data_IF_168720741526
#
_entry.id   IF_168720741526
#
_cell.length_a   1.000
_cell.length_b   1.000
_cell.length_c   1.000
_cell.angle_alpha   90.00
_cell.angle_beta   90.00
_cell.angle_gamma   90.00
#
_symmetry.space_group_name_H-M   'P 1'
#
loop_
_entity.id
_entity.type
_entity.pdbx_description
1 polymer ?
#
# COMPACT_ATOMS: atom_id res chain seq x y z
N UNK A 1 -21.59 -4.92 12.17
CA UNK A 1 -20.21 -5.78 13.50
C UNK A 1 -19.83 -4.23 13.72
N UNK A 2 -19.85 -4.39 14.81
CA UNK A 2 -18.96 -2.98 15.82
C UNK A 2 -17.94 -2.92 16.03
N UNK A 3 -16.94 -2.01 14.35
CA UNK A 3 -15.81 -2.52 14.94
C UNK A 3 -15.09 -2.04 15.87
N UNK A 4 -14.74 -2.66 17.33
CA UNK A 4 -14.04 -2.50 18.65
C UNK A 4 -12.44 -1.74 18.31
N UNK A 5 -11.84 -0.84 19.16
CA UNK A 5 -10.72 -0.37 19.06
C UNK A 5 -9.84 -1.50 18.31
N UNK A 6 -10.04 -2.61 19.13
CA UNK A 6 -8.52 -3.40 19.14
C UNK A 6 -8.67 -4.20 17.72
N UNK A 7 -10.11 -4.41 16.79
CA UNK A 7 -10.10 -4.80 15.45
C UNK A 7 -8.96 -3.58 14.51
N UNK A 8 -9.50 -2.71 14.95
CA UNK A 8 -8.87 -0.93 14.45
C UNK A 8 -7.24 -1.07 14.39
N UNK A 9 -6.89 -1.74 15.69
CA UNK A 9 -5.47 -2.11 15.70
C UNK A 9 -5.00 -3.21 14.79
N UNK A 10 -5.41 -3.88 14.85
CA UNK A 10 -4.94 -4.85 14.16
C UNK A 10 -4.83 -4.89 12.78
N UNK A 11 -6.27 -4.29 12.08
CA UNK A 11 -6.03 -3.41 10.59
C UNK A 11 -5.11 -3.35 10.34
N UNK A 12 -5.04 -1.97 10.96
CA UNK A 12 -3.93 -1.00 11.08
C UNK A 12 -2.47 -1.70 11.10
N UNK A 13 -2.02 -2.61 11.75
CA UNK A 13 -1.09 -3.48 12.03
C UNK A 13 -0.92 -4.27 10.69
N UNK A 14 -1.74 -4.70 9.71
CA UNK A 14 -1.94 -5.96 8.56
C UNK A 14 -1.56 -5.06 7.81
N UNK A 15 -2.34 -3.89 7.12
CA UNK A 15 -2.18 -2.60 6.25
C UNK A 15 -0.65 -2.57 6.27
N UNK A 16 0.27 -2.25 7.48
CA UNK A 16 1.24 -1.82 7.63
C UNK A 16 2.49 -2.94 7.31
N UNK A 17 1.97 -3.81 7.68
CA UNK A 17 3.04 -5.02 7.43
C UNK A 17 2.83 -5.47 5.71
N UNK A 18 1.58 -5.56 5.31
CA UNK A 18 1.51 -5.87 3.65
C UNK A 18 1.91 -4.39 2.99
N UNK A 19 2.35 -3.17 3.47
CA UNK A 19 2.94 -2.03 2.78
C UNK A 19 4.79 -2.39 3.05
N UNK A 20 5.13 -3.30 4.23
CA UNK A 20 6.90 -2.92 4.22
C UNK A 20 7.45 -4.08 2.80
N UNK A 21 6.17 -5.46 2.17
CA UNK A 21 6.37 -6.33 1.30
C UNK A 21 6.56 -5.36 0.09
N UNK A 22 5.54 -3.75 -0.37
CA UNK A 22 5.79 -3.61 -0.99
C UNK A 22 7.69 -3.02 -1.32
N UNK A 23 7.88 -3.01 -2.64
CA UNK A 23 9.14 -2.07 -2.63
C UNK A 23 9.38 -0.82 -2.49
N UNK A 24 10.54 -0.10 -1.93
CA UNK A 24 10.13 1.54 -1.39
C UNK A 24 9.30 2.40 -2.32
N UNK A 25 10.56 2.25 -3.86
CA UNK A 25 9.54 3.40 -5.09
C UNK A 25 8.45 2.85 -5.10
N UNK A 26 7.56 1.38 -4.86
CA UNK A 26 6.38 1.54 -5.67
C UNK A 26 5.44 1.70 -3.75
N UNK A 27 5.72 1.86 -2.86
CA UNK A 27 5.29 2.16 -1.65
C UNK A 27 5.61 3.61 -1.86
N UNK A 28 6.10 4.56 -2.17
CA UNK A 28 6.31 5.99 -2.22
C UNK A 28 4.82 6.32 -2.76
N UNK A 29 5.21 5.69 -4.36
CA UNK A 29 3.68 6.43 -5.56
C UNK A 29 2.47 5.86 -4.54
N UNK A 30 2.52 5.16 -3.77
CA UNK A 30 1.17 4.22 -2.93
C UNK A 30 0.70 5.63 -2.08
N UNK A 31 1.74 6.00 -1.16
CA UNK A 31 1.44 6.73 0.28
C UNK A 31 1.12 8.03 -0.32
N UNK A 32 2.04 8.50 -1.36
CA UNK A 32 1.44 9.83 -2.03
C UNK A 32 0.49 10.12 -2.73
N UNK A 33 0.09 9.30 -3.53
CA UNK A 33 -1.72 9.11 -4.34
C UNK A 33 -2.61 8.90 -3.09
N UNK A 34 -2.14 7.54 -2.13
CA UNK A 34 -3.72 7.40 -1.37
C UNK A 34 -3.97 8.38 0.05
N UNK A 35 -2.72 8.85 0.55
CA UNK A 35 -2.69 9.28 1.74
C UNK A 35 -2.74 10.95 1.33
N UNK A 36 -1.69 11.40 0.79
CA UNK A 36 -1.36 12.88 0.17
C UNK A 36 -2.00 13.15 -0.45
N UNK A 37 -2.95 12.19 -1.09
CA UNK A 37 -4.01 12.78 -2.46
C UNK A 37 -3.55 13.11 -4.27
N UNK A 38 -2.29 13.14 -3.97
CA UNK A 38 -1.51 13.30 -5.18
C UNK A 38 -1.93 12.87 -6.33
N UNK A 39 -1.92 13.93 -7.93
CA UNK A 39 -1.86 13.09 -8.94
C UNK A 39 -0.75 12.42 -9.32
N UNK A 40 -0.49 11.69 -10.39
CA UNK A 40 0.33 11.11 -10.70
C UNK A 40 1.59 12.13 -11.37
N UNK A 41 1.08 13.25 -11.79
CA UNK A 41 2.13 14.15 -12.28
C UNK A 41 2.85 14.72 -11.18
N UNK A 42 2.07 15.04 -10.34
CA UNK A 42 2.66 15.69 -8.86
C UNK A 42 3.69 14.80 -8.57
N UNK A 43 3.62 13.46 -8.05
CA UNK A 43 4.59 12.37 -7.76
C UNK A 43 5.47 12.19 -8.79
N UNK A 44 5.19 12.62 -10.05
CA UNK A 44 6.46 11.97 -11.09
C UNK A 44 7.13 13.12 -11.00
N UNK A 45 6.75 14.44 -11.06
CA UNK A 45 8.01 15.98 -10.50
C UNK A 45 8.14 15.82 -9.01
N UNK A 46 7.69 15.13 -7.99
CA UNK A 46 8.40 14.96 -6.82
C UNK A 46 9.35 14.17 -6.55
N UNK A 47 9.08 12.95 -7.73
CA UNK A 47 10.17 11.35 -7.74
C UNK A 47 10.81 11.99 -8.67
N UNK A 48 11.23 13.10 -9.34
CA UNK A 48 11.90 12.97 -10.79
C UNK A 48 11.98 11.89 -11.31
N UNK A 49 10.83 11.31 -11.91
CA UNK A 49 10.13 10.03 -13.07
C UNK A 49 9.21 10.97 -13.38
N UNK A 50 8.31 9.89 -14.86
CA UNK A 50 7.52 10.48 -15.71
C UNK A 50 6.34 10.07 -14.72
N UNK A 51 5.43 10.33 -15.40
CA UNK A 51 3.67 10.04 -14.74
C UNK A 51 3.79 8.77 -15.26
N UNK A 52 4.14 8.40 -16.53
CA UNK A 52 3.59 6.47 -16.79
C UNK A 52 4.65 5.77 -15.98
N UNK A 53 5.89 6.24 -15.44
CA UNK A 53 6.71 5.37 -14.29
C UNK A 53 5.88 4.98 -13.03
N UNK A 54 5.40 6.46 -12.07
CA UNK A 54 4.43 6.54 -11.53
C UNK A 54 2.91 5.91 -11.43
N UNK A 55 2.61 5.81 -12.75
CA UNK A 55 1.36 4.70 -13.09
C UNK A 55 1.73 3.45 -12.78
N UNK A 56 2.87 2.56 -13.50
CA UNK A 56 3.29 1.76 -13.42
C UNK A 56 3.98 1.13 -12.32
N UNK A 57 4.27 2.03 -11.11
CA UNK A 57 4.50 1.79 -10.06
C UNK A 57 3.53 1.74 -8.75
N UNK A 58 2.32 2.06 -9.06
CA UNK A 58 1.15 2.51 -8.49
C UNK A 58 0.38 1.11 -8.92
N UNK A 59 0.08 0.69 -9.78
CA UNK A 59 0.00 -0.84 -9.86
C UNK A 59 0.37 -1.72 -9.57
N UNK A 60 1.39 -2.06 -9.84
CA UNK A 60 2.66 -3.06 -9.30
C UNK A 60 2.46 -3.11 -7.72
N UNK A 61 2.63 -1.73 -7.39
CA UNK A 61 2.44 -1.74 -5.54
C UNK A 61 1.29 -2.15 -5.28
N UNK A 62 0.01 -1.71 -5.77
CA UNK A 62 -1.36 -2.37 -5.15
C UNK A 62 -1.45 -3.81 -5.68
N UNK A 63 -0.80 -4.01 -6.74
CA UNK A 63 -0.80 -6.11 -6.98
C UNK A 63 0.26 -6.58 -5.32
N UNK A 64 1.21 -5.91 -5.47
CA UNK A 64 2.35 -6.86 -4.42
C UNK A 64 1.12 -6.63 -3.21
N UNK A 65 1.34 -5.30 -2.90
CA UNK A 65 0.67 -5.14 -1.29
C UNK A 65 -0.77 -5.77 -1.48
N UNK A 66 -1.84 -6.39 -2.38
CA UNK A 66 -3.14 -7.22 -2.49
C UNK A 66 -2.38 -8.57 -2.15
N UNK A 67 -1.42 -9.22 -2.80
CA UNK A 67 -0.80 -10.35 -2.50
C UNK A 67 -0.18 -10.28 -1.10
N UNK A 68 0.90 -9.11 -0.44
CA UNK A 68 0.74 -9.09 0.77
C UNK A 68 -0.14 -9.40 1.87
N UNK A 69 -1.45 -8.06 1.83
CA UNK A 69 -2.13 -8.56 2.68
C UNK A 69 -3.19 -9.90 2.71
N UNK A 70 -3.29 -10.24 1.52
CA UNK A 70 -4.39 -11.48 1.69
C UNK A 70 -3.44 -12.97 2.61
N UNK A 71 -2.11 -13.08 2.33
CA UNK A 71 -0.93 -14.03 2.87
C UNK A 71 -1.32 -14.01 4.31
N UNK A 72 -1.10 -12.02 5.05
CA UNK A 72 -1.68 -12.19 6.28
C UNK A 72 -2.82 -12.88 7.09
N UNK A 73 -3.99 -12.88 5.91
CA UNK A 73 -5.13 -13.28 6.65
C UNK A 73 -5.50 -14.76 6.54
N UNK A 74 -4.53 -15.44 5.36
CA UNK A 74 -4.41 -16.69 5.54
C UNK A 74 -3.60 -17.68 6.55
N UNK A 75 -2.81 -16.87 6.94
CA UNK A 75 -2.00 -17.22 7.94
C UNK A 75 -1.96 -17.25 9.67
N UNK A 76 -3.35 -16.36 9.50
CA UNK A 76 -4.64 -15.92 10.30
C UNK A 76 -5.34 -17.13 11.02
N UNK A 77 -5.53 -18.03 10.19
CA UNK A 77 -6.49 -19.17 10.05
C UNK A 77 -6.33 -20.67 10.28
N UNK A 78 -5.05 -20.81 10.17
CA UNK A 78 -4.06 -21.78 10.50
C UNK A 78 -3.33 -22.08 11.86
N UNK A 79 -3.83 -21.19 12.68
CA UNK A 79 -3.25 -21.68 14.40
C UNK A 79 -4.50 -21.60 15.15
#
# INVERSE_FOLDING_TARGET
>A
KSSSAADKVEERLAITEALREVPAGQRSCLVLHFTEGLTYREIGEILGVSEEAVRKRVVRGCEKFRQAYRQQEVSKDEV
#
